data_IF_456205376281
#
_entry.id   IF_456205376281
#
_cell.length_a   1.000
_cell.length_b   1.000
_cell.length_c   1.000
_cell.angle_alpha   90.00
_cell.angle_beta   90.00
_cell.angle_gamma   90.00
#
_symmetry.space_group_name_H-M   'P 1'
#
loop_
_entity.id
_entity.type
_entity.pdbx_description
1 polymer ?
#
# COMPACT_ATOMS: atom_id res chain seq x y z
N UNK A 1 19.58 -2.16 26.35
CA UNK A 1 20.36 -1.71 25.50
C UNK A 1 20.33 -2.98 24.70
N UNK A 2 19.55 -3.78 23.39
CA UNK A 2 19.51 -4.41 22.79
C UNK A 2 20.48 -4.57 21.25
N UNK A 3 21.45 -4.02 21.61
CA UNK A 3 22.52 -3.95 20.16
C UNK A 3 22.61 -5.30 19.61
N UNK A 4 22.21 -5.94 19.15
CA UNK A 4 21.93 -7.10 18.40
C UNK A 4 21.60 -6.31 17.00
N UNK A 5 22.31 -6.45 16.01
CA UNK A 5 22.50 -5.94 14.44
C UNK A 5 21.12 -7.02 13.98
N UNK A 6 19.45 -6.39 13.98
CA UNK A 6 18.94 -7.72 13.21
C UNK A 6 19.39 -8.13 11.61
N UNK A 7 19.29 -8.97 11.78
CA UNK A 7 19.82 -9.62 10.28
C UNK A 7 18.99 -8.60 9.19
N UNK A 8 19.83 -8.44 8.10
CA UNK A 8 19.62 -7.55 6.93
C UNK A 8 17.93 -8.55 6.53
N UNK A 9 17.18 -7.64 6.40
CA UNK A 9 16.00 -8.05 5.36
C UNK A 9 16.70 -8.66 3.96
N UNK A 10 15.86 -9.78 3.47
CA UNK A 10 16.15 -10.94 2.36
C UNK A 10 15.63 -10.10 1.29
N UNK A 11 16.30 -10.51 0.00
CA UNK A 11 15.92 -9.56 -1.18
C UNK A 11 14.26 -9.26 -1.21
N UNK A 12 13.58 -10.05 -0.94
CA UNK A 12 12.33 -10.32 -1.23
C UNK A 12 11.82 -9.64 -0.22
N UNK A 13 12.19 -9.47 0.86
CA UNK A 13 11.31 -8.98 2.05
C UNK A 13 11.32 -7.14 1.45
N UNK A 14 12.93 -6.09 1.43
CA UNK A 14 12.81 -5.38 1.01
C UNK A 14 12.43 -5.10 -0.48
N UNK A 15 11.69 -5.68 -2.03
CA UNK A 15 11.16 -5.55 -2.77
C UNK A 15 9.39 -5.58 -2.41
N UNK A 16 9.38 -6.40 -1.57
CA UNK A 16 7.48 -6.22 -0.88
C UNK A 16 7.72 -5.15 -0.27
N UNK A 17 8.12 -5.09 0.62
CA UNK A 17 8.17 -3.63 1.46
C UNK A 17 8.33 -2.15 0.55
N UNK A 18 9.18 -2.46 -0.56
CA UNK A 18 9.23 -0.82 -1.54
C UNK A 18 8.28 -1.01 -2.62
N UNK A 19 7.09 -2.03 -2.68
CA UNK A 19 6.23 -1.92 -3.16
C UNK A 19 5.33 -1.83 -2.71
N UNK A 20 5.07 -2.12 -1.46
CA UNK A 20 4.26 -1.71 -0.72
C UNK A 20 3.85 -0.04 -0.29
N UNK A 21 5.57 0.55 0.33
CA UNK A 21 6.10 1.69 0.46
C UNK A 21 5.48 2.76 -1.10
N UNK A 22 5.26 1.95 -2.19
CA UNK A 22 5.14 2.52 -3.20
C UNK A 22 3.97 2.96 -3.49
N UNK A 23 2.93 1.85 -3.33
CA UNK A 23 1.39 1.93 -3.40
C UNK A 23 1.01 2.54 -2.03
N UNK A 24 1.74 2.87 -1.29
CA UNK A 24 1.29 4.20 -0.34
C UNK A 24 1.18 5.27 -0.26
N UNK A 25 2.54 5.49 -0.99
CA UNK A 25 3.08 7.18 -1.49
C UNK A 25 1.74 7.44 -2.99
N UNK A 26 1.46 6.42 -3.37
CA UNK A 26 0.45 6.55 -4.79
C UNK A 26 -1.03 6.71 -4.23
N UNK A 27 -1.58 6.20 -2.95
CA UNK A 27 -2.30 6.66 -2.24
C UNK A 27 -2.45 8.40 -1.67
N UNK A 28 -1.58 8.65 -1.02
CA UNK A 28 -1.02 9.89 -0.48
C UNK A 28 -1.11 11.17 -1.42
N UNK A 29 -0.18 10.60 -2.72
CA UNK A 29 -0.63 11.32 -3.75
C UNK A 29 -1.44 11.94 -4.25
N UNK A 30 -2.62 10.16 -4.66
CA UNK A 30 -4.15 10.63 -5.15
C UNK A 30 -4.99 11.54 -4.04
N UNK A 31 -4.70 11.11 -2.38
CA UNK A 31 -5.13 12.15 -1.67
C UNK A 31 -5.19 13.57 -1.94
N UNK A 32 -4.02 14.13 -2.02
CA UNK A 32 -3.32 15.39 -2.27
C UNK A 32 -4.36 15.88 -3.64
N UNK A 33 -4.57 15.30 -3.96
CA UNK A 33 -5.10 15.44 -5.69
C UNK A 33 -6.55 15.80 -5.11
N UNK A 34 -7.21 14.46 -4.54
CA UNK A 34 -8.84 14.52 -4.38
C UNK A 34 -9.08 15.69 -3.42
N UNK A 35 -7.86 16.11 -2.76
CA UNK A 35 -8.41 17.26 -1.80
C UNK A 35 -8.28 18.56 -2.65
N UNK A 36 -7.21 18.99 -3.18
CA UNK A 36 -7.31 19.94 -4.60
C UNK A 36 -8.50 19.77 -4.90
N UNK A 37 -9.06 19.23 -5.76
CA UNK A 37 -10.11 18.96 -6.69
C UNK A 37 -11.40 18.71 -5.92
N UNK A 38 -11.67 18.28 -4.92
CA UNK A 38 -12.87 17.77 -3.90
C UNK A 38 -13.66 16.89 -4.60
N UNK A 39 -12.71 16.12 -5.87
CA UNK A 39 -13.11 14.78 -6.26
C UNK A 39 -12.77 13.20 -5.52
N UNK A 40 -13.71 12.69 -5.50
CA UNK A 40 -13.35 11.56 -4.94
C UNK A 40 -12.84 11.32 -3.15
N UNK A 41 -13.33 12.14 -2.55
CA UNK A 41 -12.11 12.25 -1.24
C UNK A 41 -12.45 11.49 -0.30
N UNK A 42 -13.64 10.65 -0.26
CA UNK A 42 -14.45 10.11 0.50
C UNK A 42 -13.51 8.29 0.59
N UNK A 43 -12.99 7.90 -1.05
CA UNK A 43 -12.77 7.34 -1.69
C UNK A 43 -11.69 7.51 -1.45
N UNK A 44 -10.24 8.71 -1.36
CA UNK A 44 -9.41 8.47 -0.84
C UNK A 44 -8.74 8.77 0.10
N UNK A 45 -9.43 9.20 0.96
CA UNK A 45 -9.38 8.81 2.35
C UNK A 45 -9.40 7.66 3.07
N UNK A 46 -10.73 7.25 2.79
CA UNK A 46 -10.48 5.14 3.17
C UNK A 46 -9.92 4.28 2.63
N UNK A 47 -9.13 4.70 1.47
CA UNK A 47 -8.20 3.92 0.42
C UNK A 47 -6.71 3.80 1.67
N UNK A 48 -6.45 5.05 1.68
CA UNK A 48 -4.94 5.26 2.86
C UNK A 48 -5.08 4.77 4.36
N UNK A 49 -6.87 4.88 4.51
CA UNK A 49 -6.67 4.21 5.68
C UNK A 49 -6.67 2.53 5.59
N UNK A 50 -7.25 1.93 5.03
CA UNK A 50 -7.14 0.57 4.51
C UNK A 50 -5.95 0.24 4.08
N UNK A 51 -5.10 0.97 3.45
CA UNK A 51 -3.34 0.44 3.42
C UNK A 51 -2.53 0.55 5.08
N UNK A 52 -3.12 1.55 5.58
CA UNK A 52 -2.29 1.49 7.20
C UNK A 52 -2.84 0.37 7.95
N UNK A 53 -4.13 0.08 7.96
CA UNK A 53 -4.43 -1.10 8.94
C UNK A 53 -4.25 -2.21 8.19
N UNK A 54 -4.61 -2.98 6.86
CA UNK A 54 -4.21 -3.92 5.95
C UNK A 54 -2.86 -4.11 5.58
N UNK A 55 -1.69 -3.35 5.25
CA UNK A 55 -0.37 -3.76 5.80
C UNK A 55 0.44 -3.83 6.97
N UNK A 56 -0.41 -2.80 7.73
CA UNK A 56 0.10 -2.69 9.47
C UNK A 56 -0.46 -3.83 10.34
N UNK A 57 -1.27 -4.54 10.12
CA UNK A 57 -2.22 -5.37 10.24
C UNK A 57 -1.96 -6.51 9.91
N UNK A 58 -1.79 -6.72 8.42
CA UNK A 58 -0.98 -7.67 8.11
C UNK A 58 0.56 -8.63 8.39
N UNK A 59 1.23 -7.06 8.43
CA UNK A 59 2.93 -7.19 8.97
C UNK A 59 2.69 -7.87 10.59
N UNK A 60 2.07 -7.13 11.38
CA UNK A 60 1.48 -7.49 12.85
C UNK A 60 1.75 -9.30 12.95
N UNK A 61 0.48 -9.89 11.93
CA UNK A 61 0.09 -11.11 11.80
C UNK A 61 1.35 -11.97 11.63
N UNK A 62 2.13 -11.04 10.31
CA UNK A 62 3.21 -12.28 9.84
C UNK A 62 4.51 -11.83 11.00
N UNK A 63 4.63 -11.30 12.30
CA UNK A 63 5.42 -10.72 12.90
C UNK A 63 6.64 -9.79 12.06
N UNK A 64 6.51 -9.06 11.19
CA UNK A 64 7.45 -8.41 10.61
C UNK A 64 7.66 -8.86 9.42
N UNK A 65 7.32 -10.40 8.59
CA UNK A 65 7.74 -10.60 7.60
C UNK A 65 7.05 -10.31 6.23
N UNK A 66 7.86 -9.05 5.59
CA UNK A 66 7.62 -8.66 4.40
C UNK A 66 7.28 -9.71 3.23
N UNK A 67 7.83 -11.06 3.18
CA UNK A 67 7.67 -11.81 2.31
C UNK A 67 6.58 -12.67 2.78
N UNK A 68 5.86 -12.96 4.12
CA UNK A 68 4.99 -13.70 3.80
C UNK A 68 3.48 -13.42 3.41
N UNK A 69 2.76 -14.46 3.38
CA UNK A 69 1.86 -14.66 2.53
C UNK A 69 0.67 -13.77 2.49
N UNK A 70 0.41 -13.55 3.77
CA UNK A 70 -1.00 -12.57 4.21
C UNK A 70 -0.47 -11.21 3.97
N UNK A 71 1.22 -10.61 3.75
CA UNK A 71 1.53 -9.27 3.79
C UNK A 71 1.26 -9.09 1.80
N UNK A 72 1.99 -10.17 1.57
CA UNK A 72 1.68 -10.20 -0.30
C UNK A 72 0.71 -9.87 -0.90
N UNK A 73 -0.67 -10.91 -0.14
CA UNK A 73 -2.08 -10.71 -0.65
C UNK A 73 -2.36 -9.23 0.04
N UNK A 74 -2.44 -8.49 0.97
CA UNK A 74 -2.54 -7.37 0.94
C UNK A 74 -1.96 -6.64 -0.22
N UNK A 75 -0.77 -6.79 -0.63
CA UNK A 75 -0.01 -5.86 -1.75
C UNK A 75 -0.79 -6.03 -3.23
N UNK A 76 -1.16 -6.98 -3.19
CA UNK A 76 -1.79 -7.39 -4.67
C UNK A 76 -3.16 -6.90 -4.42
N UNK A 77 -3.53 -7.09 -3.15
CA UNK A 77 -5.32 -6.58 -3.42
C UNK A 77 -5.40 -4.87 -3.38
N UNK A 78 -4.38 -4.15 -3.41
CA UNK A 78 -4.01 -2.75 -3.66
C UNK A 78 -3.37 -2.94 -4.86
N UNK A 79 -2.74 -3.47 -5.58
CA UNK A 79 -2.11 -3.53 -6.89
C UNK A 79 -3.40 -3.47 -7.81
N UNK A 80 -4.25 -4.50 -7.69
CA UNK A 80 -5.29 -4.58 -8.00
C UNK A 80 -6.32 -3.24 -8.22
N UNK A 81 -6.65 -2.62 -7.10
CA UNK A 81 -7.42 -1.42 -6.49
C UNK A 81 -6.91 -0.38 -7.32
N UNK A 82 -5.68 -0.32 -7.32
CA UNK A 82 -4.93 0.54 -8.11
C UNK A 82 -5.20 0.72 -9.90
N UNK A 83 -4.85 -0.88 -10.37
CA UNK A 83 -5.30 -0.92 -11.68
C UNK A 83 -6.89 -0.82 -12.09
N UNK A 84 -7.74 -1.16 -10.97
CA UNK A 84 -9.49 -0.76 -11.38
C UNK A 84 -9.40 0.74 -11.10
N UNK A 85 -8.70 1.79 -10.43
CA UNK A 85 -9.19 2.67 -10.60
C UNK A 85 -8.44 3.46 -11.67
N UNK A 86 -7.31 3.06 -12.55
CA UNK A 86 -6.75 3.39 -13.26
C UNK A 86 -7.49 2.80 -14.85
N UNK A 87 -8.27 2.24 -14.67
CA UNK A 87 -9.22 1.54 -15.52
C UNK A 87 -10.60 2.50 -15.40
N UNK A 88 -10.82 2.83 -14.40
CA UNK A 88 -12.00 3.79 -14.25
C UNK A 88 -11.82 5.20 -14.67
N UNK A 89 -10.56 5.50 -14.52
CA UNK A 89 -9.92 6.89 -15.01
C UNK A 89 -9.66 7.13 -16.36
N UNK A 90 -9.30 6.09 -17.12
CA UNK A 90 -9.36 6.23 -18.31
C UNK A 90 -10.39 6.27 -18.90
N UNK A 91 -11.42 5.14 -18.81
CA UNK A 91 -12.71 5.06 -19.17
C UNK A 91 -13.79 6.04 -19.12
N UNK A 92 -13.17 7.33 -18.26
CA UNK A 92 -13.77 8.55 -18.26
C UNK A 92 -13.55 9.60 -19.11
N UNK A 93 -11.90 9.41 -19.86
CA UNK A 93 -11.55 10.66 -20.73
C UNK A 93 -11.15 9.46 -21.95
N UNK A 94 -11.83 8.48 -22.53
CA UNK A 94 -11.23 7.63 -23.58
C UNK A 94 -12.91 7.53 -24.03
#
# INVERSE_FOLDING_TARGET
>A
MAGGDLPPLAREQKLWAAVAAALFLIAIGFLGFALSTRVMVVFAVGWVALQIFGFGGALKVAKGDFAHPLFKAQVMLHVVALGLLAAVIIRAFS
#
